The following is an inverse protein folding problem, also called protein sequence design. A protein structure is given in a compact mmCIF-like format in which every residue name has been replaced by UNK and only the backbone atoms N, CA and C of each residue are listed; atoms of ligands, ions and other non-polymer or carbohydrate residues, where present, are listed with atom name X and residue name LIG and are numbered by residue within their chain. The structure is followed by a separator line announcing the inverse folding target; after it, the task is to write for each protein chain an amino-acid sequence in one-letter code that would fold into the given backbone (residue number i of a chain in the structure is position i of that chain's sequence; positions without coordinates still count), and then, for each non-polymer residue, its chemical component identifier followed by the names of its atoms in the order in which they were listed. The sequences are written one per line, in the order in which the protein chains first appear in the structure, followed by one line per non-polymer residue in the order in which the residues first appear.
data_IF_351130187401
#
_entry.id   IF_351130187401
#
_cell.length_a   1.000
_cell.length_b   1.000
_cell.length_c   1.000
_cell.angle_alpha   90.00
_cell.angle_beta   90.00
_cell.angle_gamma   90.00
#
_symmetry.space_group_name_H-M   'P 1'
#
loop_
_entity.id
_entity.type
_entity.pdbx_description
1 polymer ?
#
# COMPACT_ATOMS: atom_id res chain seq x y z
N UNK A 1 32.49 -78.95 65.77
CA UNK A 1 32.13 -77.63 65.57
C UNK A 1 31.40 -77.90 64.38
N UNK A 2 30.03 -77.85 63.92
CA UNK A 2 29.10 -78.32 62.82
C UNK A 2 28.98 -77.29 61.94
N UNK A 3 29.82 -77.75 61.06
CA UNK A 3 29.70 -76.82 59.42
C UNK A 3 28.67 -76.24 58.99
N UNK A 4 27.31 -77.14 59.23
CA UNK A 4 26.41 -76.59 58.41
C UNK A 4 25.33 -76.25 59.39
N UNK A 5 25.69 -75.74 60.63
CA UNK A 5 25.27 -74.51 61.75
C UNK A 5 25.89 -73.76 61.30
N UNK A 6 26.96 -73.12 61.13
CA UNK A 6 27.82 -72.40 60.93
C UNK A 6 28.09 -71.87 59.21
N UNK A 7 27.54 -72.31 58.90
CA UNK A 7 27.04 -71.91 57.47
C UNK A 7 25.52 -71.56 57.43
N UNK A 8 24.64 -71.75 58.00
CA UNK A 8 23.14 -71.33 58.47
C UNK A 8 22.92 -69.88 59.09
N UNK A 9 23.94 -70.35 59.73
CA UNK A 9 24.28 -68.45 60.59
C UNK A 9 24.24 -67.86 59.77
N UNK A 10 25.73 -68.09 59.56
CA UNK A 10 26.63 -67.25 58.32
C UNK A 10 25.01 -66.58 56.83
N UNK A 11 24.96 -67.68 56.44
CA UNK A 11 23.73 -66.93 55.60
C UNK A 11 22.64 -66.75 56.17
N UNK A 12 21.75 -66.56 56.91
CA UNK A 12 20.57 -65.48 57.98
C UNK A 12 21.66 -64.07 58.36
N UNK A 13 22.67 -64.11 59.01
CA UNK A 13 23.64 -63.11 58.47
C UNK A 13 23.94 -62.30 57.91
N UNK A 14 24.20 -62.66 56.70
CA UNK A 14 24.50 -62.28 55.13
C UNK A 14 22.98 -61.63 54.79
N UNK A 15 22.08 -62.59 54.93
CA UNK A 15 20.21 -62.12 54.37
C UNK A 15 19.96 -60.50 55.49
N UNK A 16 20.12 -60.55 57.00
CA UNK A 16 19.94 -59.91 57.67
C UNK A 16 20.65 -58.65 57.72
N UNK A 17 21.49 -58.74 56.96
CA UNK A 17 22.68 -57.61 56.75
C UNK A 17 22.23 -57.24 55.62
N UNK A 18 22.40 -57.65 54.55
CA UNK A 18 22.01 -57.37 53.07
C UNK A 18 20.33 -56.58 53.39
N UNK A 19 19.31 -57.16 53.93
CA UNK A 19 17.79 -56.44 54.24
C UNK A 19 18.08 -54.93 55.02
N UNK A 20 19.21 -55.18 56.06
CA UNK A 20 19.17 -53.97 56.48
C UNK A 20 20.04 -52.49 55.87
N UNK A 21 20.81 -53.18 54.72
CA UNK A 21 21.41 -52.40 53.84
C UNK A 21 20.47 -51.89 53.29
N UNK A 22 19.58 -52.67 52.63
CA UNK A 22 18.40 -51.44 51.92
C UNK A 22 17.33 -50.63 52.82
N UNK A 23 17.04 -50.94 53.70
CA UNK A 23 16.86 -50.10 54.41
C UNK A 23 17.25 -48.93 55.19
N UNK A 24 18.34 -49.16 55.50
CA UNK A 24 19.50 -47.62 55.63
C UNK A 24 19.81 -46.91 54.44
N UNK A 25 19.37 -47.07 53.42
CA UNK A 25 19.41 -46.41 52.58
C UNK A 25 18.47 -46.08 51.24
N UNK A 26 17.50 -45.91 51.68
CA UNK A 26 16.34 -45.73 50.77
C UNK A 26 16.52 -44.47 49.51
N UNK A 27 17.06 -44.10 49.30
CA UNK A 27 18.20 -43.38 48.55
C UNK A 27 19.27 -43.79 47.29
N UNK A 28 19.75 -45.43 47.53
CA UNK A 28 21.10 -45.56 46.87
C UNK A 28 20.84 -46.95 45.37
N UNK A 29 19.11 -47.26 45.47
CA UNK A 29 18.56 -47.49 44.04
C UNK A 29 17.72 -46.58 43.44
N UNK A 30 17.84 -45.13 43.57
CA UNK A 30 17.51 -44.87 43.18
C UNK A 30 17.57 -44.56 41.43
N UNK A 31 16.38 -44.98 40.40
CA UNK A 31 16.19 -45.52 39.59
C UNK A 31 16.77 -44.10 38.45
N UNK A 32 17.90 -44.33 37.93
CA UNK A 32 18.40 -43.46 37.49
C UNK A 32 17.77 -43.00 35.88
N UNK A 33 15.95 -42.96 35.86
CA UNK A 33 15.48 -42.42 34.48
C UNK A 33 16.27 -40.81 34.32
N UNK A 34 17.59 -40.92 33.64
CA UNK A 34 18.23 -40.02 33.12
C UNK A 34 17.57 -39.80 31.67
N UNK A 35 15.91 -39.45 31.70
CA UNK A 35 15.82 -38.46 30.79
C UNK A 35 16.19 -36.72 31.05
N UNK A 36 17.64 -37.20 31.01
CA UNK A 36 18.28 -35.88 30.97
C UNK A 36 17.83 -35.43 29.88
N UNK A 37 16.58 -34.07 30.24
CA UNK A 37 16.20 -33.34 29.52
C UNK A 37 17.45 -32.29 29.01
N UNK A 38 17.87 -32.58 27.55
CA UNK A 38 18.84 -31.44 27.32
C UNK A 38 18.76 -30.32 27.11
N UNK A 39 19.56 -29.24 27.98
CA UNK A 39 18.91 -27.70 28.10
C UNK A 39 18.41 -27.39 26.41
N UNK A 40 17.40 -26.66 26.37
CA UNK A 40 17.34 -26.07 25.01
C UNK A 40 17.74 -24.33 24.61
N UNK A 41 18.22 -24.81 23.66
CA UNK A 41 18.71 -22.94 23.18
C UNK A 41 18.41 -22.72 21.80
N UNK A 42 17.39 -21.97 21.94
CA UNK A 42 17.32 -20.61 20.41
C UNK A 42 17.73 -19.81 20.36
N UNK A 43 18.42 -19.61 19.23
CA UNK A 43 19.42 -18.58 19.01
C UNK A 43 18.49 -17.92 17.70
N UNK A 44 17.87 -16.40 17.23
CA UNK A 44 17.76 -15.83 16.45
C UNK A 44 19.05 -15.48 15.22
N UNK A 45 18.85 -16.17 14.23
CA UNK A 45 19.52 -15.47 13.11
C UNK A 45 19.54 -14.39 12.64
N UNK A 46 20.14 -13.35 11.76
CA UNK A 46 19.83 -12.23 11.22
C UNK A 46 18.38 -11.98 10.46
N UNK A 47 17.30 -11.26 11.28
CA UNK A 47 16.40 -11.07 10.19
C UNK A 47 16.52 -10.29 8.74
N UNK A 48 15.75 -11.19 7.84
CA UNK A 48 15.23 -10.69 6.92
C UNK A 48 14.06 -9.17 6.72
N UNK A 49 14.14 -8.66 5.63
CA UNK A 49 12.48 -7.68 5.53
C UNK A 49 12.57 -7.60 4.43
N UNK A 50 11.50 -7.63 3.52
CA UNK A 50 10.78 -7.44 2.65
C UNK A 50 9.48 -6.53 2.43
N UNK A 51 9.37 -5.74 1.51
CA UNK A 51 7.06 -5.60 1.31
C UNK A 51 7.09 -6.37 1.19
N UNK A 52 5.51 -6.29 1.92
CA UNK A 52 4.70 -7.31 1.58
C UNK A 52 3.67 -6.53 0.65
N UNK A 53 2.35 -6.38 0.95
CA UNK A 53 1.29 -5.83 0.47
C UNK A 53 1.80 -4.24 0.75
N UNK A 54 1.24 -2.99 -0.51
CA UNK A 54 1.46 -1.40 -0.53
C UNK A 54 0.39 -0.90 -0.55
N UNK A 55 0.03 -0.48 0.35
CA UNK A 55 -1.13 0.43 0.09
C UNK A 55 -0.81 2.14 0.25
N UNK A 56 -1.99 3.27 0.09
CA UNK A 56 -1.84 4.58 -0.12
C UNK A 56 -0.81 4.89 1.29
N UNK A 57 -1.91 4.67 2.64
CA UNK A 57 -1.15 5.22 3.93
C UNK A 57 0.14 4.17 4.67
N UNK A 58 -0.42 2.75 4.15
CA UNK A 58 0.16 1.42 5.00
C UNK A 58 1.04 0.74 3.93
N UNK A 59 2.29 0.45 4.82
CA UNK A 59 3.07 -0.80 3.88
C UNK A 59 3.17 -2.06 5.48
N UNK A 60 3.13 -2.94 4.41
CA UNK A 60 3.50 -4.13 5.35
C UNK A 60 4.89 -4.33 5.30
N UNK A 61 5.59 -4.61 6.17
CA UNK A 61 6.87 -5.58 6.41
C UNK A 61 6.76 -6.86 6.61
N UNK A 62 7.36 -7.53 5.77
CA UNK A 62 7.45 -9.02 5.88
C UNK A 62 9.02 -9.23 6.38
N UNK A 63 9.23 -9.90 8.01
CA UNK A 63 9.88 -10.29 8.21
C UNK A 63 10.02 -12.14 8.28
N UNK A 64 11.14 -12.00 7.81
CA UNK A 64 11.55 -13.93 7.63
C UNK A 64 12.54 -13.94 8.48
N UNK A 65 12.10 -14.75 9.36
CA UNK A 65 12.58 -15.05 10.36
C UNK A 65 13.42 -16.57 10.47
N UNK A 66 14.34 -16.51 11.55
CA UNK A 66 15.27 -17.94 11.45
C UNK A 66 15.71 -17.90 12.99
N UNK A 67 14.98 -19.25 13.50
CA UNK A 67 15.46 -19.56 14.85
C UNK A 67 16.47 -20.98 14.61
N UNK A 68 17.51 -20.55 15.07
CA UNK A 68 18.64 -22.07 15.38
C UNK A 68 18.15 -22.15 16.68
N UNK A 69 17.68 -23.56 16.49
CA UNK A 69 17.40 -24.70 18.16
C UNK A 69 18.04 -26.12 18.42
N UNK A 70 18.77 -25.86 19.23
CA UNK A 70 19.69 -26.72 19.83
C UNK A 70 19.49 -27.88 21.08
N UNK A 71 19.40 -28.85 21.14
CA UNK A 71 19.24 -29.67 22.44
C UNK A 71 18.12 -30.33 22.82
N UNK A 72 16.93 -29.94 23.91
CA UNK A 72 15.84 -30.49 24.42
C UNK A 72 14.43 -30.07 23.60
N UNK A 73 13.06 -30.20 23.20
CA UNK A 73 12.28 -29.14 22.93
C UNK A 73 11.83 -27.83 23.44
N UNK A 74 11.24 -27.15 22.82
CA UNK A 74 11.01 -25.54 23.13
C UNK A 74 9.71 -25.75 23.15
N UNK A 75 9.05 -25.22 23.83
CA UNK A 75 7.96 -24.92 24.19
C UNK A 75 7.20 -24.08 24.34
N UNK A 76 5.67 -23.55 24.27
CA UNK A 76 5.32 -22.74 23.92
C UNK A 76 5.91 -21.34 23.07
N UNK A 77 6.85 -21.49 22.71
CA UNK A 77 7.28 -20.84 21.88
C UNK A 77 6.89 -19.67 20.87
N UNK A 78 7.04 -18.53 21.54
CA UNK A 78 6.33 -17.39 20.69
C UNK A 78 7.24 -16.03 20.10
N UNK A 79 6.86 -15.65 19.03
CA UNK A 79 8.18 -14.51 18.46
C UNK A 79 7.39 -13.17 18.64
N UNK A 80 7.56 -11.93 19.30
CA UNK A 80 7.03 -10.50 19.05
C UNK A 80 8.06 -9.98 18.45
N UNK A 81 7.52 -9.11 17.50
CA UNK A 81 7.65 -7.90 17.09
C UNK A 81 7.39 -6.87 17.38
N UNK A 82 8.18 -5.96 17.60
CA UNK A 82 7.85 -4.35 17.79
C UNK A 82 8.64 -3.03 16.69
N UNK A 83 7.59 -2.59 15.88
CA UNK A 83 8.05 -1.22 15.02
C UNK A 83 7.86 -0.15 15.74
N UNK A 84 9.21 0.16 15.67
CA UNK A 84 9.58 1.73 16.38
C UNK A 84 9.73 2.73 15.04
N UNK A 85 9.13 3.47 15.41
CA UNK A 85 8.91 4.69 14.04
C UNK A 85 10.80 5.68 14.61
N UNK A 86 11.69 5.64 13.68
CA UNK A 86 12.70 5.70 13.59
C UNK A 86 12.81 7.49 14.27
N UNK A 87 11.88 8.32 13.63
CA UNK A 87 11.81 10.04 13.92
C UNK A 87 11.20 10.00 15.23
N UNK A 88 10.12 9.99 15.69
CA UNK A 88 9.87 9.85 16.67
C UNK A 88 10.14 9.18 17.99
N UNK A 89 10.95 7.35 17.76
CA UNK A 89 11.16 6.97 18.65
C UNK A 89 10.28 6.17 19.53
N UNK A 90 8.68 5.93 18.83
CA UNK A 90 7.15 5.76 19.57
C UNK A 90 6.96 4.40 18.84
N UNK A 91 6.86 3.13 19.56
CA UNK A 91 5.89 2.01 18.98
C UNK A 91 5.17 2.55 18.20
N UNK A 92 4.95 2.61 16.68
CA UNK A 92 4.17 2.21 15.91
C UNK A 92 3.03 1.15 16.10
N UNK A 93 3.63 0.02 16.36
CA UNK A 93 2.48 -1.28 16.02
C UNK A 93 3.73 -2.27 16.96
N UNK A 94 2.84 -3.60 17.48
CA UNK A 94 3.78 -5.14 18.11
C UNK A 94 2.82 -6.00 17.55
N UNK A 95 3.35 -6.91 16.67
CA UNK A 95 2.89 -7.94 16.38
C UNK A 95 3.41 -9.22 17.12
N UNK A 96 2.56 -10.08 17.43
CA UNK A 96 2.40 -11.75 18.35
C UNK A 96 2.68 -12.50 17.22
N UNK A 97 3.62 -13.85 17.07
CA UNK A 97 3.28 -15.24 16.39
C UNK A 97 3.60 -16.29 17.36
N UNK A 98 2.54 -17.41 17.56
CA UNK A 98 2.64 -18.74 18.12
C UNK A 98 3.54 -19.27 17.45
N UNK A 99 4.64 -19.63 17.44
CA UNK A 99 4.95 -21.02 17.21
C UNK A 99 4.63 -22.49 17.46
N UNK A 100 4.13 -22.35 19.01
CA UNK A 100 3.93 -23.35 19.49
C UNK A 100 5.39 -24.27 20.06
N UNK A 101 5.25 -25.68 20.02
CA UNK A 101 6.05 -26.61 20.16
C UNK A 101 7.06 -26.44 18.80
N UNK A 102 8.34 -26.69 19.81
CA UNK A 102 9.73 -26.82 18.41
C UNK A 102 9.92 -27.90 19.05
N UNK A 103 10.14 -29.11 18.29
CA UNK A 103 10.32 -30.91 18.80
C UNK A 103 12.15 -30.81 18.84
N UNK A 104 12.63 -31.39 19.73
CA UNK A 104 13.89 -31.99 20.34
C UNK A 104 15.07 -31.98 18.74
N UNK A 105 16.36 -31.50 19.02
CA UNK A 105 16.96 -31.97 17.85
C UNK A 105 17.03 -33.21 18.22
N UNK A 106 17.49 -34.16 17.38
CA UNK A 106 17.90 -35.91 17.70
C UNK A 106 19.50 -35.88 17.41
N UNK A 107 20.27 -35.63 18.39
CA UNK A 107 21.59 -35.22 18.62
C UNK A 107 22.22 -36.82 18.94
N UNK A 108 22.74 -37.24 17.77
CA UNK A 108 24.16 -37.96 17.84
C UNK A 108 25.59 -37.10 17.53
N UNK A 109 26.42 -37.57 18.06
CA UNK A 109 28.06 -36.86 18.23
C UNK A 109 28.12 -36.07 17.17
N UNK A 110 27.76 -34.68 16.41
CA UNK A 110 28.57 -33.96 15.85
C UNK A 110 27.60 -33.10 14.46
N UNK A 111 26.18 -33.85 15.19
CA UNK A 111 25.48 -32.87 13.69
C UNK A 111 24.15 -31.65 14.49
N UNK A 112 24.05 -30.63 14.06
CA UNK A 112 23.10 -29.55 13.57
C UNK A 112 21.98 -29.43 14.26
N UNK A 113 22.49 -28.03 14.44
CA UNK A 113 21.40 -27.16 14.69
C UNK A 113 20.02 -27.51 14.03
N UNK A 114 19.01 -27.59 14.34
CA UNK A 114 17.74 -27.55 13.23
C UNK A 114 17.12 -26.00 13.41
N UNK A 115 17.39 -25.19 11.80
CA UNK A 115 16.38 -24.25 11.40
C UNK A 115 15.25 -24.57 11.29
N UNK A 116 14.32 -23.62 12.17
CA UNK A 116 12.90 -23.43 12.45
C UNK A 116 12.71 -21.87 11.32
N UNK A 117 12.05 -21.47 9.94
CA UNK A 117 11.62 -20.39 9.72
C UNK A 117 10.49 -19.79 9.86
N UNK A 118 9.84 -18.87 10.25
CA UNK A 118 8.87 -18.37 10.14
C UNK A 118 8.49 -16.92 9.50
N UNK A 119 7.83 -16.95 9.18
CA UNK A 119 7.51 -15.42 8.20
C UNK A 119 6.20 -14.49 9.75
N UNK A 120 6.97 -12.96 10.02
CA UNK A 120 5.87 -12.25 10.75
C UNK A 120 5.63 -10.67 9.75
N UNK A 121 4.33 -10.85 9.80
CA UNK A 121 3.76 -9.29 8.84
C UNK A 121 3.79 -8.69 9.67
N UNK A 122 4.19 -7.13 9.41
CA UNK A 122 4.22 -6.00 10.49
C UNK A 122 3.44 -4.85 9.78
N UNK A 123 2.20 -4.48 9.60
CA UNK A 123 2.08 -3.20 9.15
C UNK A 123 1.87 -1.91 9.52
N UNK A 124 2.80 -1.08 9.29
CA UNK A 124 3.10 0.65 9.55
C UNK A 124 2.56 1.16 8.88
N UNK A 125 2.13 2.72 9.33
CA UNK A 125 1.92 3.70 7.90
C UNK A 125 3.50 3.70 6.84
N UNK A 126 2.83 4.08 6.06
CA UNK A 126 3.96 4.04 4.65
C UNK A 126 4.85 5.62 4.45
N UNK A 127 5.91 5.67 5.23
CA UNK A 127 6.28 6.56 6.09
C UNK A 127 7.50 6.53 6.80
N UNK A 128 8.60 7.23 6.55
CA UNK A 128 9.86 7.49 7.49
C UNK A 128 10.57 5.85 7.58
N UNK A 129 10.97 5.67 8.55
CA UNK A 129 12.04 4.62 8.72
C UNK A 129 11.20 3.73 10.38
N UNK A 130 11.37 2.73 10.09
CA UNK A 130 11.33 1.71 11.39
C UNK A 130 12.29 1.07 11.55
N UNK A 131 12.58 0.85 12.93
CA UNK A 131 13.34 0.09 13.93
C UNK A 131 12.48 -0.93 14.05
N UNK A 132 12.68 -2.50 13.94
CA UNK A 132 11.74 -3.33 14.03
C UNK A 132 12.98 -4.28 15.49
N UNK A 133 12.12 -4.53 16.62
CA UNK A 133 12.61 -5.32 17.55
C UNK A 133 12.25 -6.64 17.49
N UNK A 134 13.13 -7.29 17.40
CA UNK A 134 12.61 -8.87 17.73
C UNK A 134 12.95 -9.63 19.05
N UNK A 135 11.44 -10.31 19.53
CA UNK A 135 11.85 -10.85 21.28
C UNK A 135 11.12 -12.20 20.81
N UNK A 136 12.40 -13.22 21.16
CA UNK A 136 11.36 -14.85 21.22
C UNK A 136 11.10 -15.45 22.65
N UNK A 137 10.05 -15.37 23.15
CA UNK A 137 9.47 -16.45 24.50
C UNK A 137 9.54 -17.50 24.13
N UNK A 138 9.66 -18.13 25.35
CA UNK A 138 9.78 -19.91 25.48
C UNK A 138 9.08 -19.83 26.82
N UNK A 139 8.11 -20.30 26.96
CA UNK A 139 7.03 -20.24 28.15
C UNK A 139 6.74 -18.50 28.80
N UNK A 140 6.51 -17.88 28.59
CA UNK A 140 6.88 -16.47 28.88
C UNK A 140 8.10 -15.86 29.13
N UNK A 141 9.37 -16.97 29.41
CA UNK A 141 10.58 -16.11 29.50
C UNK A 141 10.76 -15.97 28.17
N UNK A 142 11.78 -14.64 27.89
CA UNK A 142 12.77 -13.96 26.85
C UNK A 142 14.07 -15.13 26.43
N UNK A 143 13.88 -15.44 25.44
CA UNK A 143 15.21 -16.47 25.26
C UNK A 143 16.20 -15.98 24.03
N UNK A 144 15.35 -15.26 23.34
CA UNK A 144 16.14 -14.74 22.18
C UNK A 144 15.78 -12.97 21.83
N UNK A 145 16.88 -12.62 21.53
CA UNK A 145 16.60 -10.62 20.31
C UNK A 145 17.26 -10.80 19.24
N UNK A 146 16.64 -9.63 18.56
CA UNK A 146 17.01 -9.90 17.39
C UNK A 146 16.67 -8.11 17.07
N UNK A 147 16.98 -7.46 15.80
CA UNK A 147 16.81 -6.31 15.35
C UNK A 147 17.51 -6.15 13.87
N UNK A 148 16.51 -5.11 13.35
CA UNK A 148 17.04 -4.86 11.98
C UNK A 148 16.45 -3.41 11.89
N UNK A 149 16.46 -2.36 10.73
CA UNK A 149 15.79 -1.36 10.69
C UNK A 149 15.72 -1.26 8.91
N UNK A 150 14.47 -0.62 8.73
CA UNK A 150 14.03 -0.69 7.47
C UNK A 150 13.79 0.97 7.32
N UNK A 151 14.09 1.76 6.36
CA UNK A 151 14.16 3.77 5.54
C UNK A 151 13.06 3.31 4.37
N UNK A 152 12.97 4.75 4.65
CA UNK A 152 12.41 5.15 2.88
C UNK A 152 10.76 4.30 2.75
N UNK A 153 10.21 3.93 3.58
CA UNK A 153 8.55 3.52 3.77
C UNK A 153 8.18 4.02 3.03
N UNK A 154 8.17 5.22 2.92
CA UNK A 154 7.31 6.03 1.85
C UNK A 154 7.92 6.08 0.46
N UNK A 155 8.51 5.38 -0.15
CA UNK A 155 9.18 5.53 -1.70
C UNK A 155 8.81 3.90 -1.72
N UNK A 156 8.10 3.59 -1.20
CA UNK A 156 6.95 2.02 -1.46
C UNK A 156 6.24 2.48 -2.41
N UNK A 157 6.14 2.06 -3.90
CA UNK A 157 4.68 2.67 -4.85
C UNK A 157 3.72 1.59 -4.70
N UNK A 158 2.22 2.11 -3.76
CA UNK A 158 1.25 1.32 -3.63
C UNK A 158 1.06 0.40 -4.77
N UNK A 159 0.25 -0.93 -4.63
CA UNK A 159 0.36 -2.20 -5.62
C UNK A 159 -1.07 -1.56 -6.54
N UNK A 160 -1.97 -0.74 -6.44
CA UNK A 160 -3.09 0.23 -7.06
C UNK A 160 -1.99 0.57 -8.30
N UNK A 161 -1.12 1.51 -7.62
CA UNK A 161 -0.38 2.75 -8.77
C UNK A 161 0.89 1.86 -9.19
N UNK A 162 1.30 0.25 -9.17
CA UNK A 162 2.30 0.16 -9.64
C UNK A 162 2.06 -0.39 -10.96
N UNK A 163 2.83 0.04 -12.00
CA UNK A 163 2.78 -0.19 -13.41
C UNK A 163 3.85 0.04 -14.11
N UNK A 164 4.32 -0.70 -14.94
CA UNK A 164 5.24 -0.63 -15.39
C UNK A 164 5.31 -0.09 -17.01
N UNK A 165 3.59 0.11 -16.84
CA UNK A 165 4.09 0.73 -18.52
C UNK A 165 3.95 2.74 -18.01
N UNK A 166 4.13 3.02 -18.92
CA UNK A 166 4.52 4.44 -18.86
C UNK A 166 4.66 5.32 -20.37
N UNK A 167 4.44 6.42 -20.45
CA UNK A 167 4.16 7.48 -21.77
C UNK A 167 5.78 6.85 -22.43
N UNK A 168 5.86 6.71 -23.76
CA UNK A 168 7.24 6.60 -24.59
C UNK A 168 7.58 7.72 -24.62
N UNK A 169 9.04 7.75 -24.29
CA UNK A 169 9.76 9.31 -24.61
C UNK A 169 11.20 8.96 -25.70
N UNK A 170 10.75 9.39 -26.97
CA UNK A 170 11.55 9.15 -28.16
C UNK A 170 12.78 9.94 -27.73
N UNK A 171 13.66 9.75 -26.96
CA UNK A 171 14.86 10.70 -25.92
C UNK A 171 15.08 12.11 -25.65
N UNK A 172 15.94 12.82 -25.47
CA UNK A 172 16.15 14.38 -24.79
C UNK A 172 16.51 15.35 -25.86
N UNK A 173 16.29 15.07 -26.99
CA UNK A 173 17.00 15.56 -28.16
C UNK A 173 15.70 17.09 -28.12
N UNK A 174 15.86 18.14 -29.01
CA UNK A 174 14.97 18.81 -29.60
C UNK A 174 14.27 18.59 -30.59
N UNK A 175 14.59 17.43 -31.83
CA UNK A 175 14.30 16.76 -32.28
C UNK A 175 13.10 15.65 -31.94
N UNK A 176 12.94 15.09 -30.69
CA UNK A 176 12.76 13.98 -30.35
C UNK A 176 11.12 13.87 -31.15
N UNK A 177 10.19 13.21 -31.06
CA UNK A 177 8.98 13.19 -30.87
C UNK A 177 7.97 13.17 -29.98
N UNK A 178 7.29 14.44 -30.11
CA UNK A 178 6.76 14.95 -28.92
C UNK A 178 5.50 13.37 -28.52
N UNK A 179 5.58 12.93 -26.95
CA UNK A 179 4.87 11.62 -26.60
C UNK A 179 3.51 11.58 -26.83
N UNK A 180 2.76 12.79 -27.04
CA UNK A 180 1.09 12.75 -27.58
C UNK A 180 1.55 13.76 -29.43
N UNK A 181 1.14 12.82 -31.02
CA UNK A 181 1.30 13.55 -31.48
C UNK A 181 -0.33 13.79 -32.09
N UNK A 182 -0.41 14.18 -32.55
CA UNK A 182 -1.88 14.56 -33.87
C UNK A 182 -1.69 14.83 -34.91
N UNK A 183 -2.83 14.49 -35.69
CA UNK A 183 -3.50 14.77 -36.99
C UNK A 183 -4.11 15.45 -37.25
N UNK A 184 -4.66 15.93 -37.55
CA UNK A 184 -6.46 17.18 -38.68
C UNK A 184 -6.71 16.21 -39.53
N UNK A 185 -8.03 15.89 -39.15
CA UNK A 185 -8.59 14.99 -40.16
C UNK A 185 -9.63 15.14 -40.53
N UNK A 186 -10.44 16.40 -40.00
CA UNK A 186 -11.82 16.92 -41.25
C UNK A 186 -11.51 18.60 -39.70
N UNK A 187 -11.79 19.61 -40.99
CA UNK A 187 -12.26 20.63 -40.28
C UNK A 187 -13.53 21.35 -41.26
N UNK A 188 -14.37 21.44 -40.12
CA UNK A 188 -15.53 22.54 -40.56
C UNK A 188 -16.69 23.01 -39.97
N UNK A 189 -17.30 23.72 -39.71
CA UNK A 189 -18.11 24.47 -38.93
C UNK A 189 -17.80 25.00 -37.33
N UNK A 190 -16.67 25.79 -37.86
CA UNK A 190 -15.47 26.18 -36.53
C UNK A 190 -14.96 25.50 -35.68
N UNK A 191 -15.12 23.87 -36.27
CA UNK A 191 -14.59 23.29 -35.63
C UNK A 191 -13.41 21.96 -36.02
N UNK A 192 -12.35 21.61 -35.50
CA UNK A 192 -11.46 20.88 -35.72
C UNK A 192 -11.25 19.14 -34.96
N UNK A 193 -11.51 18.73 -36.14
CA UNK A 193 -11.16 17.21 -35.40
C UNK A 193 -9.74 16.89 -35.47
N UNK A 194 -9.36 16.37 -34.34
CA UNK A 194 -7.76 16.10 -34.11
C UNK A 194 -7.90 14.68 -33.65
N UNK A 195 -6.70 13.38 -34.67
CA UNK A 195 -7.05 12.34 -33.96
C UNK A 195 -5.18 12.30 -33.57
N UNK A 196 -5.29 12.00 -32.11
CA UNK A 196 -4.32 12.11 -31.48
C UNK A 196 -3.50 10.33 -31.30
N UNK A 197 -2.39 10.46 -31.41
CA UNK A 197 -1.50 9.28 -30.97
C UNK A 197 -0.68 9.07 -29.84
N UNK A 198 -0.80 8.24 -28.69
CA UNK A 198 -0.37 8.28 -27.96
C UNK A 198 0.29 7.39 -27.54
N UNK A 199 2.07 7.35 -27.24
CA UNK A 199 2.93 5.89 -27.06
C UNK A 199 3.03 5.23 -25.57
N UNK A 200 2.36 4.12 -25.38
CA UNK A 200 2.65 3.83 -24.21
C UNK A 200 4.04 2.33 -24.20
N UNK A 201 4.67 2.63 -22.90
CA UNK A 201 6.06 1.28 -23.27
C UNK A 201 5.92 0.53 -22.12
N UNK A 202 5.63 -0.90 -22.03
CA UNK A 202 5.59 -2.00 -20.99
C UNK A 202 7.14 -1.60 -20.57
N UNK A 203 7.54 -1.17 -19.46
CA UNK A 203 9.05 -1.51 -19.42
C UNK A 203 9.63 -2.69 -18.28
N UNK A 204 8.85 -3.06 -17.77
CA UNK A 204 8.00 -4.20 -17.05
C UNK A 204 8.73 -5.70 -17.81
N UNK A 205 9.09 -6.70 -17.08
CA UNK A 205 9.54 -8.28 -17.26
C UNK A 205 8.23 -8.76 -17.76
N UNK A 206 6.65 -8.58 -17.44
CA UNK A 206 5.75 -9.35 -17.53
C UNK A 206 4.53 -8.08 -18.34
N UNK A 207 3.73 -8.69 -19.13
CA UNK A 207 2.70 -7.83 -19.97
C UNK A 207 2.20 -7.46 -18.59
N UNK A 208 1.77 -6.20 -19.26
CA UNK A 208 0.49 -5.23 -18.16
C UNK A 208 -0.30 -4.65 -19.23
N UNK A 209 -1.40 -4.70 -18.41
CA UNK A 209 -2.62 -4.20 -18.77
C UNK A 209 -3.62 -3.39 -17.73
N UNK A 210 -4.72 -3.97 -17.70
CA UNK A 210 -5.88 -2.82 -17.22
C UNK A 210 -5.84 -1.10 -17.08
N UNK A 211 -5.47 -0.73 -17.98
CA UNK A 211 -4.83 0.71 -18.03
C UNK A 211 -6.25 1.69 -18.65
N UNK A 212 -6.24 2.46 -18.19
CA UNK A 212 -6.87 3.44 -19.42
C UNK A 212 -6.57 4.68 -19.55
N UNK A 213 -6.42 5.39 -21.05
CA UNK A 213 -6.30 6.34 -21.47
C UNK A 213 -7.05 7.48 -21.39
N UNK A 214 -6.93 8.43 -20.47
CA UNK A 214 -8.11 9.71 -20.81
C UNK A 214 -6.62 10.75 -21.52
N UNK A 215 -7.25 11.14 -22.86
CA UNK A 215 -6.88 12.82 -23.69
C UNK A 215 -7.98 13.74 -23.42
N UNK A 216 -7.35 14.82 -22.98
CA UNK A 216 -7.85 16.02 -23.17
C UNK A 216 -7.53 17.08 -23.85
N UNK A 217 -8.15 17.64 -24.52
CA UNK A 217 -7.46 19.15 -25.42
C UNK A 217 -8.19 20.29 -24.17
N UNK A 218 -7.13 20.74 -23.30
CA UNK A 218 -7.25 22.39 -23.26
C UNK A 218 -6.81 23.48 -24.16
N UNK A 219 -7.84 24.19 -24.13
CA UNK A 219 -7.33 25.61 -24.80
C UNK A 219 -5.96 26.61 -24.05
N UNK A 220 -5.17 27.10 -24.45
CA UNK A 220 -3.79 27.44 -23.79
C UNK A 220 -4.11 28.57 -23.10
N UNK A 221 -4.31 29.58 -23.85
CA UNK A 221 -5.59 30.96 -23.06
C UNK A 221 -6.13 31.02 -21.73
N UNK A 222 -7.42 30.05 -22.06
CA UNK A 222 -8.21 30.16 -21.04
C UNK A 222 -8.14 29.02 -19.74
N UNK A 223 -7.46 28.15 -20.36
CA UNK A 223 -7.35 26.69 -19.77
C UNK A 223 -8.28 26.01 -19.59
N UNK A 224 -9.93 25.97 -20.17
CA UNK A 224 -10.53 25.54 -21.10
C UNK A 224 -10.83 24.02 -21.47
N UNK A 225 -11.10 23.10 -20.65
CA UNK A 225 -11.08 21.72 -21.34
C UNK A 225 -12.30 21.53 -22.56
N UNK A 226 -11.56 21.59 -23.59
CA UNK A 226 -12.11 22.06 -25.22
C UNK A 226 -13.45 20.54 -25.74
N UNK A 227 -12.26 19.19 -25.27
CA UNK A 227 -13.18 18.28 -25.22
C UNK A 227 -12.21 17.24 -24.50
N UNK A 228 -12.43 15.70 -24.65
CA UNK A 228 -12.36 14.56 -24.00
C UNK A 228 -12.42 13.38 -24.24
N UNK A 229 -10.97 12.58 -24.72
CA UNK A 229 -11.66 11.26 -24.93
C UNK A 229 -11.13 9.72 -23.94
N UNK A 230 -11.85 8.94 -23.77
CA UNK A 230 -11.45 7.67 -23.12
C UNK A 230 -11.03 6.46 -24.53
N UNK A 231 -9.78 6.05 -23.84
CA UNK A 231 -9.55 4.48 -24.52
C UNK A 231 -9.33 4.02 -23.44
N UNK A 232 -9.80 2.52 -23.83
CA UNK A 232 -9.41 1.26 -22.49
C UNK A 232 -7.63 0.80 -24.11
N UNK A 233 -6.71 0.84 -22.52
CA UNK A 233 -5.12 0.35 -22.96
C UNK A 233 -5.18 -1.16 -23.03
N UNK A 234 -5.34 -2.15 -24.09
CA UNK A 234 -5.17 -3.66 -24.28
C UNK A 234 -3.83 -3.69 -23.71
N UNK A 235 -3.45 -5.03 -23.19
CA UNK A 235 -2.51 -6.00 -23.04
C UNK A 235 -1.49 -5.43 -23.68
N UNK A 236 0.04 -5.09 -23.12
CA UNK A 236 0.98 -4.62 -23.55
C UNK A 236 2.27 -5.16 -23.12
N UNK A 237 2.82 -6.20 -23.98
CA UNK A 237 3.71 -7.46 -23.64
C UNK A 237 4.94 -6.85 -23.12
N UNK A 238 5.95 -7.36 -22.44
CA UNK A 238 7.31 -6.36 -21.95
C UNK A 238 8.11 -6.42 -23.10
N UNK A 239 8.73 -4.92 -22.73
CA UNK A 239 9.94 -4.44 -23.80
C UNK A 239 8.81 -3.99 -24.87
N UNK A 240 7.55 -3.77 -24.90
CA UNK A 240 6.70 -3.35 -25.96
C UNK A 240 6.49 -1.84 -26.05
N UNK A 241 6.02 -1.28 -27.11
CA UNK A 241 5.21 -0.06 -27.31
C UNK A 241 4.02 -0.40 -28.25
N UNK A 242 3.01 0.37 -27.25
CA UNK A 242 2.00 0.46 -27.98
C UNK A 242 1.35 1.70 -28.22
N UNK A 243 0.64 2.17 -29.64
CA UNK A 243 0.21 3.32 -29.91
C UNK A 243 -1.50 3.31 -29.44
N UNK A 244 -1.52 4.07 -28.80
CA UNK A 244 -3.18 4.26 -28.48
C UNK A 244 -3.79 5.88 -29.14
N UNK A 245 -4.61 5.52 -29.80
CA UNK A 245 -5.51 6.48 -30.89
C UNK A 245 -6.65 6.62 -30.16
N UNK A 246 -6.77 8.51 -30.31
CA UNK A 246 -8.34 9.01 -29.21
C UNK A 246 -8.55 10.32 -30.39
N UNK A 247 -9.68 10.42 -31.14
CA UNK A 247 -10.53 11.35 -31.40
C UNK A 247 -10.63 12.69 -30.56
N UNK A 248 -10.62 13.76 -30.93
CA UNK A 248 -10.78 15.21 -30.42
C UNK A 248 -11.52 16.12 -31.16
N UNK A 249 -12.95 16.64 -30.84
CA UNK A 249 -12.91 17.50 -31.40
C UNK A 249 -13.51 19.25 -31.08
N UNK A 250 -12.45 20.12 -31.11
CA UNK A 250 -12.33 21.30 -30.38
C UNK A 250 -12.86 22.53 -31.56
N UNK A 251 -12.86 23.64 -30.96
CA UNK A 251 -12.80 24.60 -31.72
C UNK A 251 -11.73 25.09 -32.83
N UNK A 252 -11.96 25.56 -33.99
CA UNK A 252 -11.05 25.95 -34.67
C UNK A 252 -10.25 27.29 -34.30
N UNK A 253 -9.32 27.32 -35.02
CA UNK A 253 -8.27 29.00 -34.64
C UNK A 253 -7.80 29.31 -32.81
N UNK A 254 -7.57 27.94 -32.18
CA UNK A 254 -6.87 28.01 -31.24
C UNK A 254 -5.98 27.21 -30.74
N UNK A 255 -5.10 27.23 -29.82
CA UNK A 255 -3.72 26.81 -29.54
C UNK A 255 -4.41 25.76 -28.17
N UNK A 256 -4.20 24.56 -27.88
CA UNK A 256 -4.43 23.47 -27.18
C UNK A 256 -3.30 22.74 -26.14
N UNK A 257 -3.35 22.59 -25.35
CA UNK A 257 -2.55 21.58 -24.40
C UNK A 257 -2.74 20.16 -24.57
N UNK A 258 -2.55 19.00 -25.34
CA UNK A 258 -3.18 17.66 -25.39
C UNK A 258 -2.89 17.05 -24.14
N UNK A 259 -3.40 17.06 -22.54
CA UNK A 259 -3.14 16.37 -21.98
C UNK A 259 -3.60 15.04 -21.74
N UNK A 260 -2.44 14.09 -21.78
CA UNK A 260 -2.97 12.75 -21.50
C UNK A 260 -2.89 12.06 -20.00
N UNK A 261 -3.60 11.44 -19.36
CA UNK A 261 -3.77 10.99 -18.47
C UNK A 261 -3.44 9.01 -18.30
N UNK A 262 -2.89 8.99 -17.47
CA UNK A 262 -2.88 7.21 -17.97
C UNK A 262 -3.16 6.65 -16.72
N UNK A 263 -4.82 5.60 -16.21
CA UNK A 263 -5.32 5.31 -15.11
C UNK A 263 -5.09 3.76 -14.73
N UNK A 264 -5.28 3.39 -13.64
CA UNK A 264 -5.24 1.95 -13.49
C UNK A 264 -6.27 2.18 -12.35
N UNK A 265 -7.35 1.15 -12.23
CA UNK A 265 -8.46 1.36 -11.57
C UNK A 265 -8.89 3.10 -10.86
N UNK A 266 -9.21 3.74 -11.47
CA UNK A 266 -8.81 5.69 -11.36
C UNK A 266 -7.91 5.99 -11.13
N UNK A 267 -7.03 5.47 -10.76
CA UNK A 267 -6.11 6.26 -10.25
C UNK A 267 -4.76 6.40 -11.05
N UNK A 268 -4.63 7.59 -11.28
CA UNK A 268 -3.44 8.37 -11.87
C UNK A 268 -2.17 7.72 -12.09
N UNK A 269 -2.04 6.92 -12.49
CA UNK A 269 -0.79 6.38 -13.20
C UNK A 269 0.55 6.75 -13.46
N UNK A 270 0.70 7.70 -14.41
CA UNK A 270 1.01 8.48 -15.67
C UNK A 270 0.26 9.86 -15.95
N UNK A 271 1.40 10.91 -16.10
CA UNK A 271 0.65 11.81 -17.28
C UNK A 271 2.02 12.86 -17.99
N UNK A 272 1.19 12.75 -19.05
CA UNK A 272 2.45 13.77 -19.76
C UNK A 272 1.30 14.67 -21.14
N UNK A 273 1.84 15.97 -21.38
CA UNK A 273 1.30 17.04 -22.31
C UNK A 273 2.16 17.06 -23.54
N UNK A 274 1.55 17.56 -24.45
CA UNK A 274 1.96 17.97 -26.05
C UNK A 274 1.34 19.40 -26.30
N UNK A 275 1.88 19.82 -26.91
CA UNK A 275 1.41 21.19 -27.57
C UNK A 275 -0.02 20.75 -28.73
N UNK A 276 -0.84 21.22 -28.95
CA UNK A 276 -1.25 21.50 -30.59
C UNK A 276 -1.66 22.93 -30.99
N UNK A 277 -0.76 22.94 -32.42
CA UNK A 277 -0.60 24.89 -32.77
C UNK A 277 -1.89 24.26 -33.65
N UNK A 278 -3.13 25.11 -33.37
CA UNK A 278 -4.16 25.26 -34.96
C UNK A 278 -4.23 26.97 -34.87
N UNK A 279 -3.77 27.90 -33.87
CA UNK A 279 -3.15 29.14 -34.50
C UNK A 279 -2.58 29.40 -35.07
N UNK A 280 -2.42 29.57 -36.56
CA UNK A 280 -1.54 29.71 -37.52
C UNK A 280 -0.74 31.15 -37.09
N UNK A 281 -2.00 32.53 -36.78
CA UNK A 281 -1.07 33.43 -36.45
C UNK A 281 -0.17 33.91 -35.13
N UNK A 282 -0.15 32.87 -34.20
CA UNK A 282 0.11 32.92 -32.64
C UNK A 282 0.77 31.44 -32.24
N UNK A 283 2.16 31.68 -32.04
CA UNK A 283 3.02 30.09 -31.61
C UNK A 283 2.01 30.33 -30.03
N UNK A 284 2.14 28.52 -29.47
CA UNK A 284 2.23 28.04 -28.29
C UNK A 284 3.02 28.46 -27.46
N UNK A 285 3.38 29.25 -26.49
CA UNK A 285 4.17 29.81 -25.66
C UNK A 285 4.45 28.33 -24.65
N UNK A 286 5.78 28.94 -24.58
CA UNK A 286 6.09 27.56 -23.42
C UNK A 286 5.53 28.50 -22.17
N UNK A 287 5.46 27.55 -21.07
CA UNK A 287 4.69 28.08 -20.06
C UNK A 287 5.22 29.38 -18.96
N UNK A 288 4.47 30.24 -19.80
CA UNK A 288 5.29 32.02 -19.08
C UNK A 288 4.12 32.56 -19.16
N UNK A 289 4.34 33.99 -18.41
CA UNK A 289 3.09 34.55 -17.38
C UNK A 289 2.44 35.45 -18.32
N UNK A 290 0.86 35.21 -17.99
CA UNK A 290 -0.45 35.57 -18.21
C UNK A 290 -0.52 37.07 -19.13
N UNK A 291 -1.03 36.95 -20.34
CA UNK A 291 -1.48 37.86 -21.04
C UNK A 291 -2.97 38.02 -21.40
N UNK A 292 -3.82 39.30 -21.05
CA UNK A 292 -4.91 38.94 -21.35
C UNK A 292 -5.54 39.09 -22.73
N UNK A 293 -6.05 37.99 -22.87
CA UNK A 293 -6.85 37.60 -24.46
C UNK A 293 -8.10 37.27 -24.53
N UNK A 294 -8.63 38.02 -25.86
CA UNK A 294 -9.72 37.98 -26.43
C UNK A 294 -10.76 36.42 -25.85
N UNK A 295 -11.44 36.04 -25.14
CA UNK A 295 -12.15 34.59 -24.63
C UNK A 295 -13.43 34.40 -25.64
N UNK A 296 -13.58 34.16 -26.44
CA UNK A 296 -15.36 33.52 -26.78
C UNK A 296 -15.29 32.06 -26.18
N UNK A 297 -16.72 31.95 -25.00
CA UNK A 297 -17.39 30.97 -23.88
C UNK A 297 -18.38 30.30 -25.20
N UNK A 298 -18.94 31.07 -26.01
CA UNK A 298 -19.52 30.32 -27.05
C UNK A 298 -19.42 29.24 -28.23
N UNK A 299 -18.04 29.13 -28.39
CA UNK A 299 -17.58 28.31 -28.74
C UNK A 299 -17.17 26.88 -28.08
N UNK A 300 -16.83 26.69 -26.94
CA UNK A 300 -16.75 25.50 -26.31
C UNK A 300 -17.61 24.94 -25.66
N UNK A 301 -18.79 25.92 -25.97
CA UNK A 301 -20.38 25.14 -25.45
C UNK A 301 -20.55 23.40 -26.37
N UNK A 302 -20.74 22.09 -25.59
CA UNK A 302 -21.29 21.81 -27.00
C UNK A 302 -22.74 21.26 -27.09
N UNK A 303 -23.09 21.78 -28.22
CA UNK A 303 -24.48 21.47 -29.21
C UNK A 303 -24.82 20.45 -28.64
N UNK A 304 -26.14 20.64 -27.98
CA UNK A 304 -27.17 19.90 -27.26
C UNK A 304 -27.21 18.63 -28.53
N UNK A 305 -27.08 17.34 -28.06
CA UNK A 305 -27.64 16.13 -28.92
C UNK A 305 -29.33 16.25 -29.42
N UNK A 306 -29.50 16.52 -30.55
CA UNK A 306 -30.94 16.45 -31.02
C UNK A 306 -32.03 15.41 -30.36
N UNK A 307 -32.79 15.35 -29.33
CA UNK A 307 -33.10 14.20 -28.93
C UNK A 307 -34.19 13.58 -30.15
N UNK A 308 -34.45 12.69 -30.58
CA UNK A 308 -35.55 12.31 -31.51
C UNK A 308 -36.58 12.99 -31.48
N UNK A 309 -37.29 13.50 -32.16
CA UNK A 309 -38.93 13.95 -31.72
C UNK A 309 -39.76 13.26 -31.44
N UNK A 310 -39.88 12.98 -30.51
CA UNK A 310 -41.08 12.54 -29.69
C UNK A 310 -42.59 13.10 -30.54
N UNK A 311 -43.07 12.30 -31.22
CA UNK A 311 -44.00 12.70 -32.08
C UNK A 311 -45.30 13.21 -30.52
N UNK A 312 -46.09 14.61 -30.60
CA UNK A 312 -47.42 15.05 -29.80
C UNK A 312 -48.60 14.00 -29.16
N UNK A 313 -48.27 13.73 -28.06
CA UNK A 313 -49.50 13.28 -27.44
C UNK A 313 -49.79 14.39 -25.97
N UNK A 314 -51.02 15.28 -26.98
CA UNK A 314 -51.01 16.37 -25.93
C UNK A 314 -51.38 16.37 -24.16
N UNK A 315 -50.65 17.00 -23.78
CA UNK A 315 -50.80 17.09 -21.96
C UNK A 315 -50.81 18.84 -21.86
N UNK A 316 -51.48 19.37 -21.33
CA UNK A 316 -51.66 20.88 -20.93
C UNK A 316 -50.50 21.25 -19.65
N UNK A 317 -50.16 22.33 -19.86
CA UNK A 317 -49.04 22.60 -19.04
C UNK A 317 -49.02 22.76 -17.66
N UNK A 318 -48.55 21.73 -16.87
CA UNK A 318 -49.14 22.23 -15.16
C UNK A 318 -48.27 23.41 -15.17
N UNK A 319 -49.88 24.16 -14.34
CA UNK A 319 -49.67 25.82 -13.67
C UNK A 319 -47.83 25.78 -13.18
N UNK A 320 -47.17 27.02 -13.36
CA UNK A 320 -45.66 27.14 -12.99
C UNK A 320 -46.07 27.68 -11.06
N UNK A 321 -46.35 25.88 -10.28
CA UNK A 321 -45.94 26.55 -9.12
C UNK A 321 -44.71 27.28 -8.48
N UNK A 322 -44.97 28.48 -8.21
CA UNK A 322 -43.77 29.56 -7.42
C UNK A 322 -43.40 29.14 -6.86
N UNK A 323 -42.37 27.69 -6.75
CA UNK A 323 -41.91 27.37 -4.95
C UNK A 323 -40.75 28.72 -4.81
N UNK A 324 -41.77 29.41 -3.73
CA UNK A 324 -41.25 30.51 -2.85
C UNK A 324 -39.90 29.71 -1.77
N UNK A 325 -38.90 29.67 -2.19
CA UNK A 325 -37.80 29.65 -1.32
C UNK A 325 -37.92 29.76 0.03
N UNK A 326 -37.78 29.64 0.84
CA UNK A 326 -37.91 30.11 2.98
C UNK A 326 -36.55 31.06 2.53
N UNK A 327 -37.84 32.28 2.49
CA UNK A 327 -37.32 33.22 3.08
C UNK A 327 -36.74 33.60 4.56
N UNK A 328 -36.05 33.75 4.92
CA UNK A 328 -35.33 33.70 6.03
C UNK A 328 -35.56 35.65 6.26
N UNK A 329 -36.79 36.09 6.62
CA UNK A 329 -36.83 37.38 6.75
C UNK A 329 -36.20 37.83 7.74
N UNK A 330 -36.01 39.48 7.20
CA UNK A 330 -34.80 40.46 8.11
C UNK A 330 -35.44 40.54 9.38
N UNK A 331 -36.38 39.68 9.87
CA UNK A 331 -37.10 39.35 11.50
C UNK A 331 -36.28 38.81 12.26
N UNK A 332 -35.35 37.45 11.72
CA UNK A 332 -34.61 36.93 12.67
C UNK A 332 -33.39 37.11 12.35
N UNK A 333 -32.27 38.12 11.86
CA UNK A 333 -31.39 39.42 12.10
C UNK A 333 -31.67 39.91 12.97
N UNK A 334 -32.58 40.67 13.22
CA UNK A 334 -32.51 41.82 14.47
C UNK A 334 -32.66 40.98 15.59
N UNK A 335 -33.46 39.99 15.61
CA UNK A 335 -33.68 39.13 16.98
C UNK A 335 -32.03 38.74 17.54
N UNK A 336 -31.13 38.36 17.04
CA UNK A 336 -29.76 37.75 17.46
C UNK A 336 -28.84 39.53 17.79
N UNK A 337 -29.37 40.38 17.31
CA UNK A 337 -28.62 41.89 17.41
C UNK A 337 -28.98 42.27 18.73
N UNK A 338 -30.46 42.09 19.35
CA UNK A 338 -30.75 42.27 20.55
C UNK A 338 -30.47 41.33 21.88
N UNK A 339 -30.66 40.37 21.03
CA UNK A 339 -29.22 39.41 22.24
C UNK A 339 -28.19 39.48 22.61
N UNK A 340 -27.80 39.85 21.61
CA UNK A 340 -25.93 40.39 21.70
C UNK A 340 -25.93 41.45 22.63
N UNK A 341 -27.02 42.29 22.27
CA UNK A 341 -26.15 43.68 23.20
C UNK A 341 -26.87 43.54 24.70
N UNK A 342 -27.68 42.75 24.81
CA UNK A 342 -28.26 42.41 26.34
C UNK A 342 -27.22 41.79 27.41
N UNK A 343 -26.13 40.73 26.25
CA UNK A 343 -24.85 40.00 27.10
C UNK A 343 -24.31 40.66 27.59
N UNK A 344 -23.77 41.56 26.72
CA UNK A 344 -22.45 42.62 26.72
C UNK A 344 -22.82 43.84 28.27
N UNK A 345 -24.14 44.22 27.65
CA UNK A 345 -24.61 44.78 29.28
C UNK A 345 -25.02 43.73 30.29
N UNK A 346 -25.06 43.11 30.35
CA UNK A 346 -25.13 42.27 31.74
C UNK A 346 -23.63 42.37 32.21
N UNK A 347 -22.57 41.66 31.44
CA UNK A 347 -21.08 41.85 31.82
C UNK A 347 -20.26 43.40 32.33
N UNK A 348 -20.70 44.36 32.49
CA UNK A 348 -20.58 45.46 32.41
C UNK A 348 -21.06 45.84 34.18
N UNK A 349 -22.08 45.37 34.28
CA UNK A 349 -22.61 45.59 35.86
C UNK A 349 -22.65 44.13 36.25
N UNK A 350 -21.81 43.45 36.18
CA UNK A 350 -21.29 42.35 37.67
C UNK A 350 -19.67 42.57 38.23
#
# INVERSE_FOLDING_TARGET
MNRERTLGVLAVAVLLFGAALVVAAPGALAEKSDTSVRPTHLDLREPRVSAGEVGGETAELSLDLRLAHRGGPAENVTVEVQAIDTDTGLVATTVRKRLGRIPATSAGPGRESREVRTRVNVSVKRQGGYRLDIRVYENDSRVATGRTTVRGVESLVPDYADTPVEFHRFGERETSLPVISYSIQDTGNNRTTLETQTFLTNRGDEPAGDLTLVVKARQVESNVVADEATVQVGEIRSGRTSAQTATLTVPADYNYYLDAILLRDDVVVGTATSSATLDPTRPVPENETTEEVEFNAGDFASSPTPEPERADAGAEPPATVTSSGPGFGIVVGLAALLALTAVLTRRRNA
#
